data_IF_754670857006
#
_entry.id   IF_754670857006
#
_cell.length_a   1.000
_cell.length_b   1.000
_cell.length_c   1.000
_cell.angle_alpha   90.00
_cell.angle_beta   90.00
_cell.angle_gamma   90.00
#
_symmetry.space_group_name_H-M   'P 1'
#
loop_
_entity.id
_entity.type
_entity.pdbx_description
1 polymer ?
#
# COMPACT_ATOMS: atom_id res chain seq x y z
N UNK A 1 -7.41 -14.27 -8.31
CA UNK A 1 -8.34 -14.24 -6.55
C UNK A 1 -6.98 -13.28 -6.19
N UNK A 2 -6.02 -13.97 -5.69
CA UNK A 2 -5.11 -13.12 -4.47
C UNK A 2 -4.67 -12.29 -5.00
N UNK A 3 -3.89 -12.16 -6.82
CA UNK A 3 -3.13 -11.08 -7.13
C UNK A 3 -3.94 -9.99 -7.16
N UNK A 4 -5.54 -9.96 -7.93
CA UNK A 4 -6.35 -9.07 -8.27
C UNK A 4 -6.44 -7.77 -6.49
N UNK A 5 -6.51 -8.69 -5.66
CA UNK A 5 -6.05 -7.73 -4.37
C UNK A 5 -5.08 -6.91 -4.38
N UNK A 6 -3.91 -7.45 -4.15
CA UNK A 6 -2.65 -6.91 -4.01
C UNK A 6 -2.37 -5.55 -5.30
N UNK A 7 -2.98 -6.17 -6.82
CA UNK A 7 -2.71 -4.68 -7.73
C UNK A 7 -3.75 -3.92 -7.26
N UNK A 8 -5.10 -4.22 -6.55
CA UNK A 8 -5.93 -2.99 -5.97
C UNK A 8 -5.25 -2.24 -4.86
N UNK A 9 -4.41 -2.94 -3.78
CA UNK A 9 -3.46 -2.06 -3.18
C UNK A 9 -2.66 -1.32 -3.40
N UNK A 10 -1.82 -2.00 -3.97
CA UNK A 10 -0.85 -1.10 -4.89
C UNK A 10 -1.04 0.06 -5.47
N UNK A 11 -2.09 0.08 -6.42
CA UNK A 11 -3.06 1.26 -7.24
C UNK A 11 -3.22 2.27 -6.51
N UNK A 12 -3.95 1.72 -5.30
CA UNK A 12 -4.34 2.74 -4.11
C UNK A 12 -3.20 3.78 -3.19
N UNK A 13 -2.47 2.35 -3.01
CA UNK A 13 -0.89 3.03 -2.23
C UNK A 13 -0.33 3.90 -3.46
N UNK A 14 -0.20 4.04 -4.42
CA UNK A 14 0.40 4.92 -5.93
C UNK A 14 -0.46 6.47 -5.88
N UNK A 15 -1.87 5.72 -5.37
CA UNK A 15 -2.50 7.04 -5.70
C UNK A 15 -2.66 8.01 -4.46
N UNK A 16 -1.34 7.48 -3.57
CA UNK A 16 -1.16 8.60 -2.29
C UNK A 16 -2.28 7.99 -1.26
N UNK A 17 -3.23 7.07 -1.58
CA UNK A 17 -3.65 7.39 -0.16
C UNK A 17 -3.43 6.39 0.99
N UNK A 18 -3.58 6.58 1.87
CA UNK A 18 -3.47 5.81 3.60
C UNK A 18 -3.99 4.43 3.65
N UNK A 19 -2.77 3.96 4.65
CA UNK A 19 -3.12 2.20 4.77
C UNK A 19 -4.91 2.28 5.17
N UNK A 20 -5.38 3.53 5.77
CA UNK A 20 -6.86 3.40 6.73
C UNK A 20 -7.91 3.37 5.80
N UNK A 21 -7.61 4.26 4.50
CA UNK A 21 -8.18 4.36 3.38
C UNK A 21 -8.67 2.91 2.64
N UNK A 22 -7.22 2.39 2.39
CA UNK A 22 -7.05 1.42 1.56
C UNK A 22 -7.78 0.01 2.29
N UNK A 23 -7.92 -0.09 3.80
CA UNK A 23 -8.28 -0.89 4.28
C UNK A 23 -9.52 -0.75 4.34
N UNK A 24 -10.45 0.32 4.46
CA UNK A 24 -11.72 0.53 4.44
C UNK A 24 -12.68 0.12 2.85
N UNK A 25 -11.32 0.74 1.56
CA UNK A 25 -11.78 0.46 0.08
C UNK A 25 -12.03 -0.65 0.01
N UNK A 26 -10.82 -1.42 0.85
CA UNK A 26 -11.15 -2.79 0.09
C UNK A 26 -11.42 -4.15 0.77
N UNK A 27 -11.86 -3.50 1.85
CA UNK A 27 -12.39 -4.52 3.68
C UNK A 27 -11.39 -5.81 3.57
N UNK A 28 -10.21 -5.58 3.60
CA UNK A 28 -9.24 -6.64 3.67
C UNK A 28 -8.40 -6.25 5.07
N UNK A 29 -8.24 -7.20 6.16
CA UNK A 29 -7.40 -7.57 6.94
C UNK A 29 -6.52 -6.66 7.18
N UNK A 30 -5.84 -5.83 8.27
CA UNK A 30 -4.55 -5.53 8.62
C UNK A 30 -3.30 -6.19 8.19
N UNK A 31 -3.01 -6.98 8.49
CA UNK A 31 -2.46 -8.23 8.05
C UNK A 31 -1.65 -7.74 7.08
N UNK A 32 -2.61 -8.47 5.95
CA UNK A 32 -2.76 -8.83 4.71
C UNK A 32 -2.29 -7.13 3.86
N UNK A 33 -3.68 -5.70 4.37
CA UNK A 33 -2.77 -4.94 3.78
C UNK A 33 -1.03 -4.42 4.25
N UNK A 34 -0.61 -4.50 5.41
CA UNK A 34 0.56 -4.20 5.90
C UNK A 34 1.90 -5.06 5.02
N UNK A 35 1.26 -6.34 4.92
CA UNK A 35 2.44 -7.30 3.99
C UNK A 35 2.72 -7.02 2.78
N UNK A 36 1.49 -6.48 1.88
CA UNK A 36 2.03 -6.05 0.82
C UNK A 36 2.29 -4.78 0.50
N UNK A 37 1.69 -3.68 1.47
CA UNK A 37 2.89 -2.47 1.83
C UNK A 37 4.24 -2.94 1.88
N UNK A 38 4.43 -3.85 2.72
CA UNK A 38 6.00 -3.67 3.40
C UNK A 38 6.70 -4.90 2.41
N UNK A 39 6.17 -5.50 1.52
CA UNK A 39 6.96 -6.21 0.11
C UNK A 39 6.81 -5.18 -1.13
N UNK A 40 5.82 -4.31 -1.23
CA UNK A 40 5.75 -2.94 -2.02
C UNK A 40 7.03 -2.01 -1.54
N UNK A 41 7.08 -1.98 -0.73
CA UNK A 41 8.44 -0.76 0.45
C UNK A 41 9.43 -1.55 0.15
N UNK A 42 9.80 -2.80 0.11
CA UNK A 42 11.09 -3.52 0.54
C UNK A 42 11.27 -3.77 -1.41
N UNK A 43 10.39 -4.22 -2.13
CA UNK A 43 11.31 -4.02 -3.93
C UNK A 43 11.18 -2.49 -4.24
N UNK A 44 10.97 -1.65 -3.54
CA UNK A 44 11.40 -0.20 -3.47
C UNK A 44 11.09 0.34 -4.76
N UNK A 45 9.86 -0.13 -5.04
CA UNK A 45 8.82 1.02 -6.08
C UNK A 45 7.92 1.95 -4.72
N UNK A 46 8.15 1.94 -3.64
CA UNK A 46 7.61 3.15 -2.78
C UNK A 46 8.70 3.80 -2.32
N UNK A 47 9.22 4.79 -3.23
CA UNK A 47 10.26 6.06 -2.99
C UNK A 47 8.96 6.76 -2.14
N UNK A 48 9.09 6.35 -0.93
CA UNK A 48 8.38 7.69 0.14
C UNK A 48 9.38 8.90 -0.21
N UNK A 49 8.95 10.20 -0.95
CA UNK A 49 9.51 11.08 -0.76
C UNK A 49 9.70 11.39 0.83
N UNK A 50 10.72 11.43 0.55
CA UNK A 50 11.67 11.50 2.28
C UNK A 50 11.25 13.52 2.18
N UNK A 51 10.51 13.31 3.13
CA UNK A 51 9.93 14.79 3.26
C UNK A 51 11.02 15.28 4.16
N UNK A 52 12.20 15.63 3.54
CA UNK A 52 13.28 16.37 4.18
C UNK A 52 12.96 17.98 4.08
N UNK A 53 12.40 18.06 5.31
CA UNK A 53 12.40 19.15 5.80
C UNK A 53 13.87 19.76 6.32
N UNK A 54 14.00 20.48 5.34
CA UNK A 54 15.34 21.03 5.13
C UNK A 54 14.96 22.87 5.45
#
# INVERSE_FOLDING_TARGET
MEQEKWSAIIVLTCAGRTAAEIMKGTKLPRSTVFRVLKAFKEEGKMQRKDHKQK
#
